data_IF_471582443154
#
_entry.id   IF_471582443154
#
_cell.length_a   1.000
_cell.length_b   1.000
_cell.length_c   1.000
_cell.angle_alpha   90.00
_cell.angle_beta   90.00
_cell.angle_gamma   90.00
#
_symmetry.space_group_name_H-M   'P 1'
#
loop_
_entity.id
_entity.type
_entity.pdbx_description
1 polymer ?
#
# COMPACT_ATOMS: atom_id res chain seq x y z
N UNK A 1 39.33 -30.24 -7.91
CA UNK A 1 39.76 -31.00 -7.35
C UNK A 1 38.71 -31.04 -6.51
N UNK A 2 37.92 -32.06 -5.64
CA UNK A 2 37.59 -32.46 -4.93
C UNK A 2 36.79 -31.60 -3.51
N UNK A 3 35.65 -31.49 -3.78
CA UNK A 3 34.65 -32.80 -2.92
C UNK A 3 34.06 -32.23 -1.90
N UNK A 4 32.00 -32.04 -1.27
CA UNK A 4 31.68 -32.65 -0.43
C UNK A 4 31.61 -31.88 0.66
N UNK A 5 30.69 -31.54 1.58
CA UNK A 5 29.86 -32.63 2.35
C UNK A 5 28.45 -31.85 2.92
N UNK A 6 27.21 -32.39 2.51
CA UNK A 6 26.29 -32.21 3.63
C UNK A 6 26.26 -32.36 4.58
N UNK A 7 25.51 -32.18 6.01
CA UNK A 7 25.34 -32.78 7.25
C UNK A 7 23.73 -33.21 6.89
N UNK A 8 23.54 -34.46 7.15
CA UNK A 8 22.26 -35.31 7.02
C UNK A 8 21.56 -34.76 8.80
N UNK A 9 20.01 -34.96 8.65
CA UNK A 9 19.39 -35.68 9.50
C UNK A 9 19.42 -35.72 10.94
N UNK A 10 18.10 -35.41 11.90
CA UNK A 10 17.39 -36.22 12.98
C UNK A 10 16.13 -35.83 13.67
N UNK A 11 15.35 -36.76 12.92
CA UNK A 11 14.75 -37.32 13.59
C UNK A 11 13.83 -36.82 14.67
N UNK A 12 12.06 -36.94 14.55
CA UNK A 12 11.07 -37.12 15.23
C UNK A 12 10.07 -38.05 15.00
N UNK A 13 9.70 -39.24 14.84
CA UNK A 13 9.13 -39.69 15.38
C UNK A 13 7.62 -39.81 15.46
N UNK A 14 7.34 -41.48 14.84
CA UNK A 14 5.90 -41.55 14.55
C UNK A 14 5.31 -41.84 15.92
N UNK A 15 3.59 -41.63 15.74
CA UNK A 15 2.82 -42.06 16.46
C UNK A 15 1.79 -42.35 15.34
N UNK A 16 1.20 -44.10 15.71
CA UNK A 16 0.37 -44.42 14.93
C UNK A 16 -1.27 -44.33 14.49
N UNK A 17 -2.01 -43.97 14.01
CA UNK A 17 -3.50 -44.37 14.35
C UNK A 17 -4.44 -45.15 13.24
N UNK A 18 -4.49 -46.47 12.88
CA UNK A 18 -5.24 -46.60 11.82
C UNK A 18 -6.49 -47.32 12.46
N UNK A 19 -7.47 -46.91 12.20
CA UNK A 19 -9.28 -47.14 12.80
C UNK A 19 -9.89 -47.70 11.66
N UNK A 20 -10.52 -49.06 11.89
CA UNK A 20 -11.24 -50.03 10.82
C UNK A 20 -12.49 -49.56 10.55
N UNK A 21 -12.70 -49.87 9.37
CA UNK A 21 -14.00 -49.69 8.36
C UNK A 21 -15.02 -50.62 8.91
N UNK A 22 -16.54 -49.95 9.21
CA UNK A 22 -17.39 -51.08 8.97
C UNK A 22 -18.94 -50.12 8.23
N UNK A 23 -19.18 -51.36 7.00
CA UNK A 23 -20.39 -50.83 6.45
C UNK A 23 -21.49 -51.90 6.75
N UNK A 24 -22.89 -51.25 7.19
CA UNK A 24 -23.80 -51.59 6.44
C UNK A 24 -24.99 -51.31 7.17
N UNK A 25 -25.68 -50.01 6.84
CA UNK A 25 -26.80 -50.33 6.82
C UNK A 25 -27.75 -49.87 6.00
N UNK A 26 -28.44 -50.32 5.21
CA UNK A 26 -29.72 -49.22 4.23
C UNK A 26 -31.32 -48.91 5.24
N UNK A 27 -30.85 -47.66 4.59
CA UNK A 27 -32.64 -46.90 5.72
C UNK A 27 -32.63 -45.98 4.61
N UNK A 28 -34.07 -46.28 3.82
CA UNK A 28 -34.84 -45.50 2.89
C UNK A 28 -35.11 -44.32 3.73
N UNK A 29 -34.87 -43.03 3.81
CA UNK A 29 -35.72 -41.63 3.88
C UNK A 29 -35.16 -40.61 3.48
N UNK A 30 -36.39 -39.68 2.83
CA UNK A 30 -36.87 -38.85 2.04
C UNK A 30 -35.32 -37.58 1.77
N UNK A 31 -35.87 -37.41 0.41
CA UNK A 31 -34.97 -36.01 0.35
C UNK A 31 -35.73 -34.67 0.72
N UNK A 32 -35.60 -34.14 1.71
CA UNK A 32 -36.48 -32.99 2.22
C UNK A 32 -35.44 -32.01 1.34
N UNK A 33 -36.01 -31.06 1.04
CA UNK A 33 -35.34 -29.91 0.05
C UNK A 33 -35.58 -28.67 1.08
N UNK A 34 -34.75 -28.20 1.56
CA UNK A 34 -34.43 -27.41 2.56
C UNK A 34 -34.51 -26.44 1.39
N UNK A 35 -35.58 -24.97 1.76
CA UNK A 35 -35.63 -23.93 0.83
C UNK A 35 -33.93 -23.10 1.08
N UNK A 36 -33.50 -23.19 0.50
CA UNK A 36 -32.30 -22.12 0.08
C UNK A 36 -32.15 -21.22 1.24
N UNK A 37 -31.01 -21.75 2.55
CA UNK A 37 -30.17 -21.04 3.08
C UNK A 37 -29.73 -19.81 2.47
N UNK A 38 -30.33 -18.48 2.13
CA UNK A 38 -29.52 -17.60 1.69
C UNK A 38 -28.62 -17.01 2.61
N UNK A 39 -27.50 -17.30 2.38
CA UNK A 39 -26.19 -16.88 3.19
C UNK A 39 -26.25 -15.04 3.07
N UNK A 40 -26.79 -14.71 4.06
CA UNK A 40 -27.12 -13.56 4.11
C UNK A 40 -25.83 -12.74 4.78
N UNK A 41 -25.06 -12.44 3.50
CA UNK A 41 -23.80 -11.92 3.70
C UNK A 41 -24.52 -10.06 4.20
N UNK A 42 -24.08 -10.48 5.79
CA UNK A 42 -24.22 -9.00 6.43
C UNK A 42 -23.01 -8.25 6.00
N UNK A 43 -22.86 -7.09 4.76
CA UNK A 43 -21.76 -6.21 4.89
C UNK A 43 -21.77 -5.57 5.80
N UNK A 44 -20.22 -5.99 6.97
CA UNK A 44 -20.37 -5.37 8.12
C UNK A 44 -19.06 -3.98 7.15
N UNK A 45 -20.11 -2.98 7.41
CA UNK A 45 -19.68 -1.33 6.68
C UNK A 45 -18.39 -1.38 7.44
N UNK A 46 -17.54 -1.51 6.35
CA UNK A 46 -15.98 -0.97 6.92
C UNK A 46 -15.85 0.43 7.61
N UNK A 47 -15.51 0.93 8.70
CA UNK A 47 -15.29 2.31 9.06
C UNK A 47 -14.64 3.13 8.17
N UNK A 48 -15.14 4.16 8.11
CA UNK A 48 -13.74 5.16 7.16
C UNK A 48 -12.90 5.74 8.20
N UNK A 49 -11.46 5.07 8.24
CA UNK A 49 -10.29 5.27 8.65
C UNK A 49 -9.80 7.01 8.35
N UNK A 50 -9.63 7.65 10.25
CA UNK A 50 -9.65 9.30 10.19
C UNK A 50 -8.20 9.77 9.72
N UNK A 51 -7.72 10.31 8.93
CA UNK A 51 -6.32 10.98 9.22
C UNK A 51 -6.55 12.10 9.17
N UNK A 52 -5.65 13.03 10.83
CA UNK A 52 -5.73 14.02 11.20
C UNK A 52 -4.69 15.00 10.55
N UNK A 53 -4.02 14.21 9.37
CA UNK A 53 -3.23 15.23 8.18
C UNK A 53 -3.91 15.60 7.34
N UNK A 54 -4.86 15.00 7.19
CA UNK A 54 -5.94 15.35 5.82
C UNK A 54 -7.40 14.67 6.50
N UNK A 55 -8.33 15.50 7.28
CA UNK A 55 -9.39 15.65 7.66
C UNK A 55 -10.54 15.54 6.68
N UNK A 56 -10.29 16.23 5.35
CA UNK A 56 -11.56 16.14 4.76
C UNK A 56 -10.87 15.19 3.48
N UNK A 57 -9.83 14.49 3.18
CA UNK A 57 -9.50 13.33 2.47
C UNK A 57 -9.45 14.49 1.06
N UNK A 58 -8.79 16.05 1.33
CA UNK A 58 -8.32 16.42 0.05
C UNK A 58 -7.66 15.94 -0.90
N UNK A 59 -7.34 14.80 -0.90
CA UNK A 59 -6.45 13.79 -2.00
C UNK A 59 -7.35 13.41 -2.94
N UNK A 60 -7.94 12.78 -2.43
CA UNK A 60 -9.69 11.99 -3.44
C UNK A 60 -10.36 13.28 -3.85
N UNK A 61 -9.96 14.52 -3.71
CA UNK A 61 -10.51 15.56 -4.94
C UNK A 61 -9.62 16.15 -5.90
N UNK A 62 -8.52 16.35 -5.91
CA UNK A 62 -7.65 15.95 -6.46
C UNK A 62 -7.54 15.11 -7.88
N UNK A 63 -7.12 15.93 -9.53
CA UNK A 63 -6.82 14.79 -10.30
C UNK A 63 -5.66 14.54 -10.10
N UNK A 64 -5.52 13.37 -10.76
CA UNK A 64 -4.20 13.08 -10.97
C UNK A 64 -3.17 13.68 -11.11
N UNK A 65 -2.75 14.32 -12.36
CA UNK A 65 -2.22 15.06 -13.01
C UNK A 65 -2.09 16.56 -11.38
N UNK A 66 -2.59 16.89 -11.01
CA UNK A 66 -2.35 17.81 -9.85
C UNK A 66 -1.59 16.91 -8.34
N UNK A 67 -2.16 15.67 -8.20
CA UNK A 67 -1.23 14.83 -7.46
C UNK A 67 0.50 14.95 -7.85
N UNK A 68 0.19 14.49 -8.73
CA UNK A 68 1.89 14.18 -10.02
C UNK A 68 2.69 15.24 -9.64
N UNK A 69 2.10 16.79 -9.86
CA UNK A 69 2.53 17.37 -10.07
C UNK A 69 3.07 18.57 -8.55
N UNK A 70 2.08 18.17 -7.44
CA UNK A 70 2.17 18.25 -6.26
C UNK A 70 3.22 17.80 -5.56
N UNK A 71 3.84 16.09 -5.78
CA UNK A 71 4.18 15.30 -4.95
C UNK A 71 5.67 15.57 -5.69
N UNK A 72 5.89 15.68 -7.62
CA UNK A 72 7.08 15.82 -8.10
C UNK A 72 7.77 17.47 -7.54
N UNK A 73 6.91 18.77 -7.44
CA UNK A 73 7.47 19.50 -6.27
C UNK A 73 7.69 19.24 -5.22
N UNK A 74 7.15 18.74 -4.53
CA UNK A 74 7.37 17.84 -2.58
C UNK A 74 8.47 17.70 -3.01
N UNK A 75 9.17 16.91 -3.71
CA UNK A 75 10.30 16.26 -4.17
C UNK A 75 11.62 17.22 -3.75
N UNK A 76 11.38 17.72 -5.11
CA UNK A 76 12.52 19.32 -5.16
C UNK A 76 12.07 19.70 -3.76
N UNK A 77 11.28 20.53 -3.01
CA UNK A 77 11.59 21.29 -1.84
C UNK A 77 12.29 20.19 -1.00
N UNK A 78 11.91 19.33 -0.64
CA UNK A 78 12.69 18.61 0.43
C UNK A 78 14.46 18.42 -0.15
N UNK A 79 14.71 17.76 -1.21
CA UNK A 79 16.09 17.51 -1.79
C UNK A 79 16.87 18.51 -1.75
N UNK A 80 16.11 20.40 -2.54
CA UNK A 80 17.00 20.78 -2.80
C UNK A 80 17.00 22.36 -1.94
N UNK A 81 15.89 22.46 -1.41
CA UNK A 81 15.64 23.95 -0.36
C UNK A 81 15.51 23.74 0.81
N UNK A 82 15.04 22.04 1.24
CA UNK A 82 15.14 22.40 2.62
C UNK A 82 16.92 22.36 3.10
N UNK A 83 17.69 21.24 2.68
CA UNK A 83 19.03 21.70 2.95
C UNK A 83 19.51 23.14 3.20
N UNK A 84 19.34 24.14 2.22
CA UNK A 84 19.86 25.53 2.48
C UNK A 84 19.24 26.59 3.27
N UNK A 85 17.57 26.06 3.69
CA UNK A 85 16.86 27.53 4.10
C UNK A 85 17.44 27.82 5.49
N UNK A 86 18.30 26.77 6.11
CA UNK A 86 18.56 27.10 7.49
C UNK A 86 19.90 28.42 7.55
N UNK A 87 20.88 28.34 6.65
CA UNK A 87 21.94 28.98 6.46
C UNK A 87 21.43 30.42 5.56
N UNK A 88 21.12 30.11 4.89
CA UNK A 88 20.06 30.89 3.85
C UNK A 88 19.13 32.21 4.74
N UNK A 89 18.49 31.34 5.53
CA UNK A 89 17.75 32.42 6.56
C UNK A 89 18.66 33.27 7.46
N UNK A 90 20.02 32.24 7.90
CA UNK A 90 21.04 32.74 9.19
C UNK A 90 21.32 34.31 8.17
N UNK A 91 22.05 34.14 7.38
CA UNK A 91 22.81 34.91 6.73
C UNK A 91 22.15 35.92 5.45
N UNK A 92 20.97 35.88 5.45
CA UNK A 92 20.09 36.77 4.85
C UNK A 92 20.96 36.65 3.26
N UNK A 93 20.50 35.36 2.89
CA UNK A 93 21.52 35.28 1.56
C UNK A 93 19.96 34.77 0.58
N UNK A 94 19.53 35.15 -0.22
CA UNK A 94 18.84 34.58 -1.55
C UNK A 94 19.60 33.68 -2.59
N UNK A 95 19.37 32.51 -2.89
CA UNK A 95 20.38 32.05 -3.90
C UNK A 95 19.79 32.27 -5.36
N UNK A 96 19.78 32.81 -6.07
CA UNK A 96 19.36 32.97 -7.30
C UNK A 96 19.15 31.88 -8.41
N UNK A 97 19.76 31.07 -7.91
CA UNK A 97 19.64 29.32 -8.93
C UNK A 97 18.81 28.76 -8.34
N UNK A 98 17.69 28.98 -7.21
CA UNK A 98 16.51 28.54 -7.49
C UNK A 98 15.43 29.10 -8.23
N UNK A 99 15.37 30.14 -8.61
CA UNK A 99 14.82 30.69 -9.47
C UNK A 99 14.82 29.87 -11.39
N UNK A 100 16.31 29.73 -11.55
CA UNK A 100 16.83 28.62 -12.82
C UNK A 100 16.09 27.43 -12.27
N UNK A 101 15.90 26.96 -11.36
CA UNK A 101 15.72 25.19 -11.07
C UNK A 101 14.50 25.05 -11.25
N UNK A 102 13.68 26.24 -10.22
CA UNK A 102 12.09 25.98 -10.33
C UNK A 102 11.46 26.48 -12.37
N UNK A 103 11.85 27.71 -13.15
CA UNK A 103 11.96 27.77 -14.17
C UNK A 103 12.19 26.33 -14.94
N UNK A 104 13.32 25.31 -14.73
CA UNK A 104 13.43 24.25 -15.40
C UNK A 104 12.89 23.22 -15.12
N UNK A 105 12.12 23.25 -13.77
CA UNK A 105 10.87 22.02 -13.55
C UNK A 105 9.67 22.77 -13.92
N UNK A 106 9.68 23.73 -14.66
CA UNK A 106 8.17 24.16 -15.48
C UNK A 106 7.23 24.73 -14.42
N UNK A 107 7.54 25.03 -13.39
CA UNK A 107 6.36 25.64 -12.29
C UNK A 107 6.10 26.73 -12.01
N UNK A 108 7.20 27.77 -13.04
CA UNK A 108 6.81 29.34 -12.55
C UNK A 108 5.55 29.08 -13.84
N UNK A 109 4.68 29.96 -13.29
CA UNK A 109 3.67 30.84 -14.08
C UNK A 109 2.39 29.19 -14.71
N UNK A 110 2.10 28.42 -13.91
CA UNK A 110 1.68 27.27 -13.92
C UNK A 110 0.36 27.44 -14.52
N UNK A 111 -0.33 28.57 -14.73
CA UNK A 111 -1.61 28.69 -15.09
C UNK A 111 -1.60 29.78 -16.21
N UNK A 112 -0.30 30.41 -16.82
CA UNK A 112 -0.06 30.69 -18.26
C UNK A 112 0.11 29.83 -19.34
N UNK A 113 -1.24 29.86 -19.88
CA UNK A 113 -1.25 29.54 -21.36
C UNK A 113 0.08 29.97 -22.36
N UNK A 114 0.97 29.62 -23.02
CA UNK A 114 1.97 30.02 -23.76
C UNK A 114 0.95 30.42 -25.35
N UNK A 115 1.33 31.44 -26.02
CA UNK A 115 0.43 31.77 -26.94
C UNK A 115 1.21 30.55 -28.19
#
# INVERSE_FOLDING_TARGET
MSLSTTPLRLFRAATRGLSISAARAQGTAAKHIDPKAQNEQKSTKSRVQFDWRDALSLDSRLTEDEVMIRDSFRSYCQERLMPRILMANRQEVFDREIISEMGELGVLGSTIKGK
#
